data_IF_182382815039
#
_entry.id   IF_182382815039
#
_cell.length_a   1.000
_cell.length_b   1.000
_cell.length_c   1.000
_cell.angle_alpha   90.00
_cell.angle_beta   90.00
_cell.angle_gamma   90.00
#
_symmetry.space_group_name_H-M   'P 1'
#
loop_
_entity.id
_entity.type
_entity.pdbx_description
1 polymer ?
#
# COMPACT_ATOMS: atom_id res chain seq x y z
N UNK A 1 -34.89 -18.74 24.38
CA UNK A 1 -33.81 -17.54 24.60
C UNK A 1 -32.93 -17.75 23.40
N UNK A 2 -33.61 -16.52 22.51
CA UNK A 2 -32.52 -16.23 21.12
C UNK A 2 -31.45 -15.39 21.74
N UNK A 3 -30.37 -16.02 20.62
CA UNK A 3 -29.49 -15.31 20.66
C UNK A 3 -29.14 -14.50 19.61
N UNK A 4 -29.75 -13.39 19.73
CA UNK A 4 -29.25 -11.94 18.28
C UNK A 4 -28.03 -12.27 17.94
N UNK A 5 -27.04 -12.79 17.15
CA UNK A 5 -26.05 -12.63 16.87
C UNK A 5 -25.98 -11.31 15.63
N UNK A 6 -26.06 -10.35 16.32
CA UNK A 6 -25.69 -8.90 15.50
C UNK A 6 -24.22 -8.90 14.48
N UNK A 7 -24.40 -9.71 13.68
CA UNK A 7 -23.46 -8.87 12.53
C UNK A 7 -23.39 -8.23 12.27
N UNK A 8 -22.85 -7.33 12.94
CA UNK A 8 -22.24 -5.49 12.31
C UNK A 8 -20.86 -5.58 11.75
N UNK A 9 -20.87 -6.12 10.51
CA UNK A 9 -19.75 -5.66 9.50
C UNK A 9 -19.66 -4.73 9.28
N UNK A 10 -18.93 -4.12 10.29
CA UNK A 10 -17.93 -2.76 10.38
C UNK A 10 -17.14 -2.29 8.98
N UNK A 11 -17.76 -1.92 7.83
CA UNK A 11 -17.38 -1.61 7.01
C UNK A 11 -16.14 0.08 7.58
N UNK A 12 -15.31 -0.43 7.63
CA UNK A 12 -14.48 0.51 8.30
C UNK A 12 -14.05 1.30 7.26
N UNK A 13 -14.15 2.53 6.67
CA UNK A 13 -13.30 3.12 5.77
C UNK A 13 -12.23 4.02 7.06
N UNK A 14 -11.15 3.92 5.88
CA UNK A 14 -10.13 4.00 6.90
C UNK A 14 -10.16 5.76 7.37
N UNK A 15 -10.40 6.14 8.61
CA UNK A 15 -9.74 7.38 8.93
C UNK A 15 -8.66 7.71 8.67
N UNK A 16 -8.45 9.36 8.29
CA UNK A 16 -7.36 10.01 8.37
C UNK A 16 -6.25 9.86 9.44
N UNK A 17 -6.74 9.33 10.75
CA UNK A 17 -5.31 8.78 11.60
C UNK A 17 -4.39 7.82 11.23
N UNK A 18 -5.39 6.74 10.61
CA UNK A 18 -4.81 5.13 10.36
C UNK A 18 -4.08 5.18 9.21
N UNK A 19 -4.11 6.57 8.03
CA UNK A 19 -3.22 7.18 7.11
C UNK A 19 -1.77 7.27 7.75
N UNK A 20 -1.88 8.41 8.85
CA UNK A 20 -0.32 8.49 9.28
C UNK A 20 0.73 7.04 10.03
N UNK A 21 -0.44 6.46 10.81
CA UNK A 21 0.55 5.06 10.54
C UNK A 21 0.63 4.28 9.83
N UNK A 22 0.30 4.61 8.50
CA UNK A 22 0.35 3.04 7.23
C UNK A 22 1.77 3.98 6.23
N UNK A 23 1.62 5.56 6.06
CA UNK A 23 2.13 6.51 5.29
C UNK A 23 2.66 7.39 6.15
N UNK A 24 3.87 7.64 5.93
CA UNK A 24 4.31 8.62 6.45
C UNK A 24 6.02 8.97 6.40
N UNK A 25 6.61 10.39 5.88
CA UNK A 25 7.92 10.85 5.31
C UNK A 25 8.46 10.63 6.66
N UNK A 26 10.16 10.05 6.24
CA UNK A 26 11.15 10.23 7.01
C UNK A 26 11.98 10.89 7.18
N UNK A 27 13.14 10.71 7.74
CA UNK A 27 14.72 11.65 7.11
C UNK A 27 16.14 10.85 8.05
N UNK A 28 17.16 10.92 8.03
CA UNK A 28 18.36 10.42 8.35
C UNK A 28 18.51 10.13 10.37
N UNK A 29 17.39 11.05 10.62
CA UNK A 29 17.70 10.98 12.04
C UNK A 29 16.62 10.30 12.53
N UNK A 30 15.02 10.23 12.13
CA UNK A 30 13.96 8.90 12.24
C UNK A 30 14.01 8.00 11.61
N UNK A 31 15.55 7.56 10.67
CA UNK A 31 14.71 6.26 9.85
C UNK A 31 15.12 4.99 10.52
N UNK A 32 15.58 4.82 11.55
CA UNK A 32 15.31 3.72 12.44
C UNK A 32 14.00 3.68 13.21
N UNK A 33 13.43 4.86 13.13
CA UNK A 33 12.18 4.46 14.44
C UNK A 33 11.16 4.34 13.64
N UNK A 34 11.21 4.57 11.79
CA UNK A 34 10.33 4.77 11.47
C UNK A 34 10.23 3.37 10.44
N UNK A 35 11.43 3.27 10.42
CA UNK A 35 11.61 2.38 9.12
C UNK A 35 12.23 0.45 9.83
N UNK A 36 13.05 0.82 10.60
CA UNK A 36 14.11 -0.66 11.21
C UNK A 36 13.49 -1.20 12.11
N UNK A 37 12.92 -0.63 13.13
CA UNK A 37 11.83 -0.81 13.96
C UNK A 37 10.95 -1.30 13.90
N UNK A 38 10.02 -0.97 12.70
CA UNK A 38 8.30 -1.42 12.46
C UNK A 38 8.56 -2.92 11.57
N UNK A 39 9.88 -2.87 10.57
CA UNK A 39 10.03 -4.24 9.86
C UNK A 39 10.50 -4.99 10.82
N UNK A 40 10.55 -5.16 12.22
CA UNK A 40 10.66 -6.17 12.91
C UNK A 40 9.52 -6.83 13.16
N UNK A 41 8.12 -6.20 13.02
CA UNK A 41 6.82 -6.55 12.91
C UNK A 41 6.37 -6.80 11.52
N UNK A 42 6.14 -6.32 10.47
CA UNK A 42 5.56 -5.65 9.54
C UNK A 42 6.39 -5.32 8.33
N UNK A 43 6.00 -6.02 7.63
CA UNK A 43 7.68 -5.26 6.10
C UNK A 43 7.02 -3.45 5.85
N UNK A 44 8.35 -3.06 5.96
CA UNK A 44 8.07 -1.51 5.61
C UNK A 44 8.93 -0.88 4.13
N UNK A 45 7.84 -0.79 3.20
CA UNK A 45 8.48 -0.30 2.16
C UNK A 45 9.12 1.21 1.99
N UNK A 46 10.45 1.36 1.79
CA UNK A 46 10.91 2.72 1.50
C UNK A 46 11.03 2.91 0.15
N UNK A 47 10.03 4.18 0.02
CA UNK A 47 10.08 5.39 -1.31
C UNK A 47 11.91 6.10 -1.47
N UNK A 48 12.35 6.15 -2.24
CA UNK A 48 13.47 7.25 -2.21
C UNK A 48 13.06 8.12 -3.56
N UNK A 49 12.72 9.14 -3.09
CA UNK A 49 12.49 10.03 -4.50
C UNK A 49 12.87 11.73 -4.23
N UNK A 50 12.86 12.31 -4.99
CA UNK A 50 13.25 13.56 -5.14
C UNK A 50 12.31 14.68 -6.34
N UNK A 51 11.91 16.14 -5.54
CA UNK A 51 11.37 16.87 -5.70
C UNK A 51 10.75 17.11 -7.76
N UNK A 52 12.81 17.26 -8.44
CA UNK A 52 13.07 17.39 -9.52
C UNK A 52 12.54 16.02 -10.13
N UNK A 53 12.03 14.87 -9.62
CA UNK A 53 12.02 13.70 -10.42
C UNK A 53 10.36 12.90 -11.00
N UNK A 54 10.06 13.32 -12.10
CA UNK A 54 9.06 13.52 -13.15
C UNK A 54 8.70 11.56 -12.70
N UNK A 55 9.43 10.39 -12.92
CA UNK A 55 8.61 9.13 -12.49
C UNK A 55 8.21 8.98 -10.95
N UNK A 56 8.83 9.81 -10.10
CA UNK A 56 8.66 9.56 -8.98
C UNK A 56 7.24 10.19 -8.60
N UNK A 57 6.68 11.26 -9.02
CA UNK A 57 5.72 12.21 -9.34
C UNK A 57 4.24 10.71 -9.58
N UNK A 58 4.79 9.94 -10.59
CA UNK A 58 3.88 8.98 -11.06
C UNK A 58 4.01 8.01 -10.29
N UNK A 59 5.02 7.23 -9.87
CA UNK A 59 4.95 5.97 -8.70
C UNK A 59 4.21 6.31 -7.65
N UNK A 60 4.35 7.54 -6.94
CA UNK A 60 4.28 8.11 -5.30
C UNK A 60 2.56 7.86 -5.17
N UNK A 61 1.52 8.45 -6.18
CA UNK A 61 0.32 7.36 -6.06
C UNK A 61 0.01 6.41 -6.00
N UNK A 62 0.20 5.82 -6.65
CA UNK A 62 0.23 3.74 -7.03
C UNK A 62 0.42 3.22 -5.51
N UNK A 63 1.96 3.94 -5.69
CA UNK A 63 2.60 2.90 -4.13
C UNK A 63 1.84 3.19 -2.96
N UNK A 64 1.01 4.72 -2.66
CA UNK A 64 0.28 5.01 -1.65
C UNK A 64 -1.14 4.55 -1.79
N UNK A 65 -2.17 4.21 -2.63
CA UNK A 65 -2.76 3.50 -3.21
C UNK A 65 -2.92 2.10 -2.67
N UNK A 66 -1.70 1.48 -3.28
CA UNK A 66 -1.46 -0.06 -2.62
C UNK A 66 -1.26 -0.35 -1.04
N UNK A 67 -0.65 0.58 -1.13
CA UNK A 67 -0.17 0.80 1.00
C UNK A 67 -1.72 0.77 1.42
N UNK A 68 -2.41 1.65 1.22
CA UNK A 68 -3.73 1.91 1.82
C UNK A 68 -4.46 0.52 1.50
N UNK A 69 -4.78 -0.15 0.73
CA UNK A 69 -5.83 -1.24 -0.07
C UNK A 69 -4.87 -2.59 0.76
N UNK A 70 -3.63 -2.44 1.70
CA UNK A 70 -2.88 -3.41 2.40
C UNK A 70 -3.54 -3.08 3.40
N UNK A 71 -3.68 -2.66 4.29
CA UNK A 71 -4.56 -2.11 5.30
C UNK A 71 -3.71 -2.80 6.79
N UNK A 72 -2.29 -2.24 6.66
CA UNK A 72 -1.46 -2.19 7.73
C UNK A 72 -0.19 -3.93 7.55
N UNK A 73 -0.46 -4.78 5.95
CA UNK A 73 0.32 -5.73 6.35
C UNK A 73 1.58 -5.20 5.70
N UNK A 74 1.42 -3.90 5.32
CA UNK A 74 2.68 -3.14 4.50
C UNK A 74 2.64 -1.96 4.54
N UNK A 75 3.51 -1.28 5.26
CA UNK A 75 3.75 0.56 5.67
C UNK A 75 4.72 0.74 4.55
N UNK A 76 4.46 1.96 4.68
CA UNK A 76 5.17 2.38 3.60
C UNK A 76 5.86 4.21 3.66
N UNK A 77 7.13 4.48 4.07
CA UNK A 77 8.07 5.63 4.59
C UNK A 77 8.37 6.42 2.95
N UNK A 78 8.65 7.36 3.06
CA UNK A 78 9.26 7.90 1.79
C UNK A 78 10.16 9.16 2.33
N UNK A 79 11.22 8.81 1.89
CA UNK A 79 12.45 9.23 1.98
C UNK A 79 13.11 10.40 0.43
N UNK A 80 12.91 11.88 1.38
CA UNK A 80 13.41 12.39 0.46
C UNK A 80 14.85 12.52 0.00
N UNK A 81 15.65 12.38 -1.20
CA UNK A 81 17.00 12.07 -1.05
C UNK A 81 18.04 13.52 -1.21
N UNK A 82 17.41 14.70 -1.65
CA UNK A 82 17.68 15.47 -1.27
C UNK A 82 18.27 16.60 -0.54
N UNK A 83 17.19 16.24 1.06
CA UNK A 83 17.14 16.61 2.27
C UNK A 83 17.90 15.21 3.21
N UNK A 84 18.12 13.95 2.76
CA UNK A 84 18.83 12.94 3.16
C UNK A 84 19.55 12.38 2.23
N UNK A 85 20.91 13.09 1.65
CA UNK A 85 22.03 12.36 1.38
C UNK A 85 22.80 11.48 1.75
N UNK A 86 23.11 11.80 3.14
CA UNK A 86 23.93 10.86 3.83
C UNK A 86 23.75 9.35 3.80
N UNK A 87 21.98 8.88 4.39
CA UNK A 87 20.72 8.16 3.56
C UNK A 87 20.83 7.29 2.79
N UNK A 88 20.94 8.26 1.84
CA UNK A 88 20.96 8.21 0.09
C UNK A 88 22.36 7.03 -0.20
N UNK A 89 23.71 7.46 0.42
CA UNK A 89 24.86 7.16 0.37
C UNK A 89 25.03 5.85 0.86
N UNK A 90 24.90 5.54 2.28
CA UNK A 90 24.50 4.58 3.08
C UNK A 90 23.80 3.74 2.29
N UNK A 91 22.52 3.79 1.87
CA UNK A 91 21.82 2.85 1.36
C UNK A 91 22.23 2.73 -0.12
N UNK A 92 23.51 2.65 -0.78
CA UNK A 92 23.61 3.32 -2.19
C UNK A 92 22.88 3.47 -3.37
N UNK A 93 21.94 4.59 -3.24
CA UNK A 93 21.05 5.17 -3.68
C UNK A 93 21.47 5.95 -5.17
N UNK A 94 21.79 5.68 -5.98
CA UNK A 94 22.14 6.21 -7.46
C UNK A 94 21.18 7.01 -8.44
N UNK A 95 20.14 6.00 -8.18
CA UNK A 95 18.67 6.84 -8.89
C UNK A 95 17.48 6.94 -8.56
N UNK A 96 16.63 7.82 -9.15
CA UNK A 96 14.60 7.74 -7.84
C UNK A 96 14.10 7.45 -9.15
N UNK A 97 12.89 7.15 -8.91
CA UNK A 97 12.84 6.77 -7.94
C UNK A 97 13.45 4.90 -7.95
N UNK A 98 14.05 4.67 -6.41
CA UNK A 98 14.38 3.63 -5.86
C UNK A 98 13.92 2.84 -4.71
N UNK A 99 12.91 1.68 -4.75
CA UNK A 99 12.13 1.42 -3.82
C UNK A 99 12.59 0.21 -2.77
N UNK A 100 13.02 0.32 -1.80
CA UNK A 100 13.13 -0.98 -0.65
C UNK A 100 12.65 -1.49 0.07
N UNK A 101 12.37 -2.63 0.33
CA UNK A 101 11.70 -3.44 1.13
C UNK A 101 12.53 -3.88 2.31
N UNK A 102 11.84 -3.50 3.48
CA UNK A 102 12.93 -3.78 4.82
C UNK A 102 12.10 -4.84 5.72
N UNK A 103 12.73 -5.72 6.10
CA UNK A 103 11.86 -6.70 6.75
C UNK A 103 13.18 -7.38 8.09
N UNK A 104 12.27 -7.40 9.16
CA UNK A 104 13.54 -7.98 9.92
C UNK A 104 15.03 -7.25 10.44
N UNK A 105 14.49 -5.74 10.46
CA UNK A 105 15.74 -4.89 10.38
C UNK A 105 16.61 -4.15 8.64
N UNK A 106 16.30 -5.29 8.20
CA UNK A 106 17.31 -5.20 6.81
C UNK A 106 16.68 -5.21 5.83
N UNK A 107 17.33 -4.85 4.04
CA UNK A 107 16.41 -4.56 2.79
C UNK A 107 16.31 -6.04 2.53
N UNK A 108 14.97 -6.48 1.99
CA UNK A 108 14.90 -8.14 1.75
C UNK A 108 14.57 -7.91 0.04
N UNK A 109 14.00 -6.87 -0.23
CA UNK A 109 13.29 -6.82 -1.66
C UNK A 109 13.74 -5.10 -2.02
N UNK A 110 13.41 -5.03 -3.96
CA UNK A 110 13.62 -3.56 -3.93
C UNK A 110 12.96 -3.47 -5.51
N UNK A 111 13.01 -2.75 -6.03
CA UNK A 111 12.93 -2.42 -7.61
C UNK A 111 13.68 -0.79 -7.94
N UNK A 112 13.87 -0.56 -9.18
CA UNK A 112 14.18 0.78 -9.59
C UNK A 112 13.16 1.20 -10.71
N UNK A 113 13.35 2.71 -10.31
CA UNK A 113 12.10 3.36 -11.81
C UNK A 113 10.88 2.98 -11.29
N UNK A 114 9.67 3.95 -11.86
CA UNK A 114 8.51 3.89 -11.86
C UNK A 114 7.53 2.34 -12.47
N UNK A 115 6.94 2.02 -11.23
CA UNK A 115 6.76 0.60 -12.11
C UNK A 115 4.86 0.59 -12.28
N UNK A 116 4.44 0.10 -12.79
CA UNK A 116 2.87 0.14 -13.17
C UNK A 116 2.09 -0.70 -12.02
N UNK A 117 1.07 -0.35 -11.96
CA UNK A 117 0.12 -0.72 -10.61
C UNK A 117 0.38 -2.37 -10.30
N UNK A 118 -0.04 -3.05 -11.36
CA UNK A 118 0.13 -4.56 -11.08
C UNK A 118 1.66 -4.57 -10.53
N UNK A 119 2.59 -4.32 -10.76
CA UNK A 119 4.08 -4.86 -10.47
C UNK A 119 3.82 -4.51 -8.80
N UNK A 120 4.00 -2.82 -8.84
CA UNK A 120 4.13 -2.77 -7.43
C UNK A 120 2.96 -3.89 -6.27
N UNK A 121 1.73 -3.37 -6.77
CA UNK A 121 1.14 -4.65 -6.14
C UNK A 121 1.43 -6.15 -5.66
N UNK A 122 2.08 -6.65 -7.32
CA UNK A 122 2.50 -8.08 -7.06
C UNK A 122 3.47 -8.03 -5.68
N UNK A 123 4.53 -7.02 -6.16
CA UNK A 123 5.46 -6.48 -5.13
C UNK A 123 5.43 -6.51 -3.45
N UNK A 124 3.92 -5.83 -3.31
CA UNK A 124 3.13 -5.90 -1.54
C UNK A 124 2.96 -7.05 -1.60
N UNK A 125 2.08 -7.99 -2.30
CA UNK A 125 1.34 -9.26 -1.94
C UNK A 125 2.69 -10.36 -1.95
N UNK A 126 4.38 -10.21 -2.67
CA UNK A 126 5.45 -11.09 -1.88
C UNK A 126 5.30 -10.73 -0.19
N UNK A 127 5.32 -9.20 0.12
CA UNK A 127 6.27 -8.99 1.12
C UNK A 127 4.63 -9.32 2.07
N UNK A 128 3.84 -8.98 1.96
CA UNK A 128 2.34 -9.53 2.56
C UNK A 128 2.37 -11.10 3.02
N UNK A 129 2.70 -11.67 1.89
CA UNK A 129 2.59 -12.88 2.10
C UNK A 129 1.22 -13.83 1.71
N UNK A 130 0.17 -13.12 0.65
CA UNK A 130 -0.69 -12.82 0.27
C UNK A 130 -1.58 -12.02 -0.52
N UNK A 131 -2.49 -12.52 -1.54
CA UNK A 131 -3.04 -11.58 -2.09
C UNK A 131 -3.53 -9.98 -1.23
N UNK A 132 -3.63 -9.17 -2.42
CA UNK A 132 -3.99 -7.65 -1.92
C UNK A 132 -5.27 -6.91 -2.91
N UNK A 133 -6.25 -7.30 -2.24
CA UNK A 133 -7.32 -7.50 -3.03
C UNK A 133 -7.68 -5.78 -3.26
N UNK A 134 -8.31 -5.12 -4.62
CA UNK A 134 -8.64 -3.80 -4.41
C UNK A 134 -9.92 -3.94 -3.80
N UNK A 135 -10.71 -2.22 -3.67
CA UNK A 135 -11.80 -2.23 -3.38
C UNK A 135 -13.18 -2.64 -4.55
N UNK A 136 -12.45 -2.09 -5.97
CA UNK A 136 -12.73 -2.19 -6.93
C UNK A 136 -13.14 -3.73 -7.33
N UNK A 137 -12.02 -4.68 -7.48
CA UNK A 137 -12.01 -6.49 -7.51
C UNK A 137 -13.22 -6.94 -6.41
N UNK A 138 -13.31 -6.56 -5.20
CA UNK A 138 -14.35 -6.97 -4.24
C UNK A 138 -15.63 -7.18 -4.50
N UNK A 139 -16.08 -5.92 -5.31
CA UNK A 139 -17.00 -5.21 -5.58
C UNK A 139 -17.15 -6.37 -6.83
N UNK A 140 -16.28 -6.04 -7.79
CA UNK A 140 -16.75 -7.42 -8.95
C UNK A 140 -17.17 -8.83 -8.74
N UNK A 141 -16.04 -9.04 -7.79
CA UNK A 141 -16.40 -10.58 -7.35
C UNK A 141 -18.09 -10.51 -6.72
N UNK A 142 -18.72 -9.72 -5.63
CA UNK A 142 -19.39 -9.69 -5.44
C UNK A 142 -20.60 -9.45 -6.37
N UNK A 143 -20.66 -8.93 -7.51
CA UNK A 143 -21.16 -8.73 -8.84
C UNK A 143 -21.36 -10.19 -9.44
N UNK A 144 -20.75 -10.59 -9.54
CA UNK A 144 -20.12 -12.10 -10.41
C UNK A 144 -20.94 -13.09 -9.41
N UNK A 145 -21.14 -12.75 -8.06
CA UNK A 145 -21.43 -13.59 -7.41
C UNK A 145 -23.26 -13.34 -7.35
N UNK A 146 -23.48 -12.47 -7.75
CA UNK A 146 -25.23 -11.73 -7.31
C UNK A 146 -25.23 -12.43 -9.28
N UNK A 147 -24.94 -12.32 -9.88
CA UNK A 147 -25.53 -13.10 -11.54
C UNK A 147 -25.31 -14.25 -11.38
N UNK A 148 -24.47 -15.03 -10.63
CA UNK A 148 -24.74 -17.05 -10.59
C UNK A 148 -25.56 -17.22 -9.60
N UNK A 149 -26.40 -16.10 -9.02
CA UNK A 149 -27.76 -16.64 -8.02
C UNK A 149 -28.70 -16.02 -8.65
N UNK A 150 -28.79 -15.57 -9.55
CA UNK A 150 -29.66 -14.72 -10.60
C UNK A 150 -30.44 -13.57 -10.18
N UNK A 151 -29.77 -12.94 -8.88
CA UNK A 151 -29.74 -11.57 -8.04
C UNK A 151 -29.60 -10.12 -9.76
N UNK A 152 -29.89 -10.43 -10.26
CA UNK A 152 -29.51 -9.19 -11.72
C UNK A 152 -29.62 -8.09 -11.09
N UNK A 153 -30.43 -7.28 -9.81
CA UNK A 153 -31.03 -5.92 -9.38
C UNK A 153 -29.74 -5.59 -8.81
N UNK A 154 -29.13 -6.41 -7.84
CA UNK A 154 -27.99 -6.59 -6.97
C UNK A 154 -26.96 -6.73 -8.04
N UNK A 155 -26.93 -7.27 -9.02
CA UNK A 155 -25.16 -7.15 -9.73
C UNK A 155 -25.46 -5.98 -10.54
N UNK A 156 -26.61 -5.22 -11.06
CA UNK A 156 -26.52 -4.24 -11.29
C UNK A 156 -26.17 -3.16 -10.64
N UNK A 157 -26.62 -2.80 -9.97
CA UNK A 157 -26.31 -1.58 -8.61
C UNK A 157 -24.56 -1.99 -8.32
N UNK A 158 -24.07 -3.15 -8.34
CA UNK A 158 -22.76 -3.27 -7.97
C UNK A 158 -21.58 -2.63 -9.21
N UNK A 159 -21.97 -3.01 -10.30
CA UNK A 159 -21.71 -2.64 -11.66
C UNK A 159 -21.66 -0.93 -12.31
N UNK A 160 -22.82 -0.66 -11.54
CA UNK A 160 -23.18 0.66 -11.56
C UNK A 160 -21.93 1.86 -10.67
N UNK A 161 -21.85 1.10 -9.61
CA UNK A 161 -21.12 1.83 -8.53
C UNK A 161 -20.02 1.43 -8.82
N UNK A 162 -19.41 0.92 -9.01
CA UNK A 162 -17.94 0.73 -9.91
C UNK A 162 -17.31 1.89 -11.01
N UNK A 163 -18.49 2.16 -11.92
CA UNK A 163 -18.27 2.99 -12.35
C UNK A 163 -18.65 4.28 -12.33
N UNK A 164 -18.77 4.44 -11.08
CA UNK A 164 -19.15 5.98 -10.79
C UNK A 164 -17.66 6.31 -9.85
N UNK A 165 -16.63 5.69 -10.05
CA UNK A 165 -15.76 6.20 -9.05
C UNK A 165 -14.24 5.98 -9.45
#
# INVERSE_FOLDING_TARGET
MSIILDATAANATPTAGQDKDLIKDSSVETFVQDVIEPSMEVPVVVDFWAPWCGPCKSLTPTIEKVTREAGGRVKLVKVNIDENQELAMQLRIQSVPTVYAFKGGRPVDGFQGAQPESEVRAFYERLAGGPIESPIAAILDQAAGALADDDHETAHGLYVGVLER
#
